data_IF_219657637607
#
_entry.id   IF_219657637607
#
_cell.length_a   1.000
_cell.length_b   1.000
_cell.length_c   1.000
_cell.angle_alpha   90.00
_cell.angle_beta   90.00
_cell.angle_gamma   90.00
#
_symmetry.space_group_name_H-M   'P 1'
#
loop_
_entity.id
_entity.type
_entity.pdbx_description
1 polymer ?
#
# COMPACT_ATOMS: atom_id res chain seq x y z
N UNK A 1 5.29 1.32 26.85
CA UNK A 1 5.64 0.58 25.79
C UNK A 1 4.91 1.24 24.63
N UNK A 2 6.04 1.56 23.44
CA UNK A 2 5.67 2.31 22.02
C UNK A 2 4.98 0.94 21.69
N UNK A 3 3.97 0.99 20.67
CA UNK A 3 3.03 -0.01 19.94
C UNK A 3 3.62 0.44 18.57
N UNK A 4 4.05 -0.38 18.03
CA UNK A 4 3.82 -0.33 16.39
C UNK A 4 2.45 -0.27 15.86
N UNK A 5 2.49 0.53 14.63
CA UNK A 5 1.32 1.39 13.84
C UNK A 5 1.67 0.83 12.12
N UNK A 6 0.30 0.61 11.87
CA UNK A 6 0.30 0.08 10.31
C UNK A 6 -0.94 0.95 9.93
N UNK A 7 -0.59 1.67 9.17
CA UNK A 7 -1.52 2.63 8.52
C UNK A 7 -1.86 1.65 7.36
N UNK A 8 -3.49 1.41 7.32
CA UNK A 8 -3.94 0.73 6.54
C UNK A 8 -4.10 1.47 4.78
N UNK A 9 -4.26 0.75 3.69
CA UNK A 9 -4.51 1.32 2.45
C UNK A 9 -4.08 2.54 2.12
N UNK A 10 -2.67 2.51 1.96
CA UNK A 10 -2.25 3.47 1.71
C UNK A 10 -1.99 4.95 2.26
N UNK A 11 -2.75 4.97 3.71
CA UNK A 11 -3.39 5.74 5.20
C UNK A 11 -4.59 6.32 4.50
N UNK A 12 -5.48 5.88 2.98
CA UNK A 12 -6.43 5.92 2.53
C UNK A 12 -6.84 7.97 2.19
N UNK A 13 -5.17 8.06 1.59
CA UNK A 13 -5.02 9.38 1.44
C UNK A 13 -5.94 9.42 0.07
N UNK A 14 -6.31 10.65 -0.04
CA UNK A 14 -7.28 11.08 -1.27
C UNK A 14 -6.66 10.33 -2.96
N UNK A 15 -7.70 9.95 -3.48
CA UNK A 15 -6.62 9.67 -4.68
C UNK A 15 -5.97 10.48 -6.04
N UNK A 16 -6.97 11.69 -5.28
CA UNK A 16 -6.51 13.37 -6.30
C UNK A 16 -5.80 14.22 -5.83
N UNK A 17 -5.32 13.93 -4.38
CA UNK A 17 -4.66 14.68 -3.42
C UNK A 17 -2.81 14.06 -3.65
N UNK A 18 -2.89 12.65 -3.44
CA UNK A 18 -1.76 12.13 -3.07
C UNK A 18 -0.85 12.25 -2.40
N UNK A 19 0.19 12.49 -2.92
CA UNK A 19 1.65 12.82 -1.97
C UNK A 19 1.40 14.09 -1.48
N UNK A 20 1.15 14.86 -2.16
CA UNK A 20 0.10 16.23 -2.16
C UNK A 20 -0.45 16.44 -0.29
N UNK A 21 -1.06 15.88 -0.09
CA UNK A 21 -2.21 15.97 1.05
C UNK A 21 -0.56 15.87 2.31
N UNK A 22 -1.01 16.76 3.04
CA UNK A 22 -0.50 16.85 4.41
C UNK A 22 0.33 15.58 5.24
N UNK A 23 -1.02 14.32 5.09
CA UNK A 23 -0.83 13.27 5.70
C UNK A 23 0.36 12.47 5.03
N UNK A 24 0.83 12.79 3.81
CA UNK A 24 1.90 11.31 3.38
C UNK A 24 3.07 12.29 4.17
N UNK A 25 3.27 13.55 4.19
CA UNK A 25 4.58 13.55 5.14
C UNK A 25 5.01 13.36 6.57
N UNK A 26 3.31 13.37 7.07
CA UNK A 26 3.29 12.87 8.19
C UNK A 26 3.57 11.41 8.35
N UNK A 27 3.31 10.19 7.87
CA UNK A 27 3.06 9.26 7.62
C UNK A 27 4.97 8.26 6.92
N UNK A 28 5.03 9.38 6.82
CA UNK A 28 6.60 8.75 5.58
C UNK A 28 7.45 9.21 7.02
N UNK A 29 7.63 10.15 7.63
CA UNK A 29 8.44 10.75 8.87
C UNK A 29 8.09 9.47 10.10
N UNK A 30 6.77 9.20 10.57
CA UNK A 30 7.04 7.86 11.15
C UNK A 30 7.44 6.71 10.88
N UNK A 31 7.34 6.41 9.28
CA UNK A 31 7.82 5.05 9.01
C UNK A 31 9.17 5.43 9.02
N UNK A 32 10.10 6.59 8.71
CA UNK A 32 10.94 6.86 9.21
C UNK A 32 11.60 6.40 10.39
N UNK A 33 10.77 7.35 11.13
CA UNK A 33 11.17 6.93 12.93
C UNK A 33 10.98 5.21 13.32
N UNK A 34 10.89 4.53 12.67
CA UNK A 34 10.55 2.96 12.89
C UNK A 34 9.50 2.98 13.62
N UNK A 35 8.19 3.88 13.69
CA UNK A 35 7.25 3.78 14.74
C UNK A 35 6.41 3.33 13.88
N UNK A 36 5.70 3.79 12.48
CA UNK A 36 4.59 3.52 11.44
C UNK A 36 5.02 2.31 10.66
N UNK A 37 3.76 1.59 10.11
CA UNK A 37 4.45 0.77 8.37
C UNK A 37 3.06 1.27 7.46
N UNK A 38 3.13 0.50 6.86
CA UNK A 38 2.10 1.10 5.84
C UNK A 38 1.78 0.05 4.69
N UNK A 39 0.49 -0.19 4.27
CA UNK A 39 -0.36 -1.59 3.48
C UNK A 39 -0.68 -0.45 2.44
N UNK A 40 0.17 -1.08 0.94
CA UNK A 40 0.17 -0.40 -0.35
C UNK A 40 -1.16 -1.32 -0.40
N UNK A 41 -2.12 -2.02 -0.20
CA UNK A 41 -2.81 -3.22 -0.44
C UNK A 41 -4.16 -2.15 -1.41
N UNK A 42 -5.29 -2.88 -1.99
CA UNK A 42 -6.33 -2.73 -2.39
C UNK A 42 -6.29 -0.82 -3.15
N UNK A 43 -5.30 -1.31 -4.38
CA UNK A 43 -5.44 -0.61 -5.38
C UNK A 43 -6.53 0.25 -6.02
N UNK A 44 -7.44 -0.59 -6.44
CA UNK A 44 -8.55 -0.41 -6.74
C UNK A 44 -9.81 0.71 -5.55
N UNK A 45 -9.61 0.37 -4.61
CA UNK A 45 -10.26 1.51 -3.27
C UNK A 45 -10.26 2.88 -3.89
N UNK A 46 -11.16 3.46 -4.04
CA UNK A 46 -11.13 5.02 -3.52
C UNK A 46 -10.38 5.84 -5.17
N UNK A 47 -10.33 4.76 -6.03
CA UNK A 47 -9.29 5.35 -7.38
C UNK A 47 -10.37 5.80 -8.35
N UNK A 48 -10.03 7.10 -8.45
CA UNK A 48 -10.78 7.85 -9.64
C UNK A 48 -10.17 7.26 -11.32
N UNK A 49 -9.18 6.78 -11.16
CA UNK A 49 -8.89 6.44 -12.64
C UNK A 49 -9.36 4.79 -12.91
N UNK A 50 -9.48 4.30 -11.95
CA UNK A 50 -10.51 2.03 -12.08
C UNK A 50 -9.46 1.35 -12.76
N UNK A 51 -9.72 0.60 -12.76
CA UNK A 51 -8.70 -0.71 -13.72
C UNK A 51 -8.66 -0.42 -14.91
N UNK A 52 -7.79 -0.92 -15.73
CA UNK A 52 -6.89 -1.80 -15.50
C UNK A 52 -5.85 -1.16 -14.43
N UNK A 53 -5.34 0.01 -14.57
CA UNK A 53 -4.34 0.43 -13.92
C UNK A 53 -4.40 0.91 -12.52
N UNK A 54 -5.51 1.31 -11.79
CA UNK A 54 -5.57 2.11 -10.90
C UNK A 54 -4.22 3.35 -10.57
N UNK A 55 -3.71 3.99 -11.59
CA UNK A 55 -2.46 4.46 -11.38
C UNK A 55 -2.35 5.79 -10.77
N UNK A 56 -3.34 6.35 -10.30
CA UNK A 56 -3.40 7.41 -9.21
C UNK A 56 -3.16 6.86 -7.71
N UNK A 57 -3.68 5.29 -7.46
CA UNK A 57 -3.25 4.53 -6.47
C UNK A 57 -1.93 4.20 -6.40
N UNK A 58 -1.58 3.58 -7.62
CA UNK A 58 -0.02 2.70 -7.78
C UNK A 58 0.82 3.93 -7.53
N UNK A 59 0.55 5.52 -8.08
CA UNK A 59 1.87 6.51 -7.92
C UNK A 59 1.76 6.76 -6.47
N UNK A 60 0.37 6.76 -5.46
CA UNK A 60 0.94 6.73 -3.87
C UNK A 60 1.82 5.96 -3.46
N UNK A 61 1.69 4.55 -3.85
CA UNK A 61 2.29 3.20 -3.22
C UNK A 61 3.74 3.10 -3.57
N UNK A 62 3.85 3.85 -4.97
CA UNK A 62 5.33 3.87 -5.01
C UNK A 62 6.27 4.66 -4.41
N UNK A 63 5.39 5.89 -3.88
CA UNK A 63 6.45 6.95 -3.45
C UNK A 63 6.06 6.35 -2.12
N UNK A 64 5.46 5.60 -1.31
CA UNK A 64 5.69 4.86 0.31
C UNK A 64 7.13 4.14 0.00
N UNK A 65 7.29 3.13 -0.86
CA UNK A 65 8.03 2.22 -1.48
C UNK A 65 9.71 2.71 -1.44
N UNK A 66 9.38 4.09 -1.94
CA UNK A 66 10.57 5.46 -2.34
C UNK A 66 11.03 5.63 -1.31
N UNK A 67 10.11 6.23 -0.30
CA UNK A 67 10.63 7.05 0.81
C UNK A 67 10.46 5.90 1.69
N UNK A 68 10.56 4.93 1.98
CA UNK A 68 10.66 3.82 3.07
C UNK A 68 10.19 2.57 2.94
N UNK A 69 11.30 1.96 1.90
CA UNK A 69 11.21 0.60 1.55
C UNK A 69 11.16 -0.73 2.81
N UNK A 70 11.56 -0.66 3.32
CA UNK A 70 11.74 -1.72 4.45
C UNK A 70 10.52 -1.30 5.91
N UNK A 71 9.82 -0.14 5.28
CA UNK A 71 8.34 -0.07 6.02
C UNK A 71 6.86 -0.38 5.35
N UNK A 72 7.13 -0.72 4.12
CA UNK A 72 5.75 -1.04 3.10
C UNK A 72 5.47 -2.30 3.00
N UNK A 73 4.29 -2.88 2.91
CA UNK A 73 3.74 -4.11 3.61
C UNK A 73 2.79 -4.18 2.28
N UNK A 74 1.88 -5.60 1.92
CA UNK A 74 1.10 -5.43 0.72
C UNK A 74 0.26 -6.36 1.32
N UNK A 75 -0.73 -6.40 0.97
CA UNK A 75 -2.13 -7.62 0.77
C UNK A 75 -3.01 -7.33 0.01
N UNK A 76 -3.78 -8.34 -0.67
CA UNK A 76 -5.45 -8.15 -1.72
C UNK A 76 -6.15 -7.71 -1.13
N UNK A 77 -6.34 -7.51 0.20
CA UNK A 77 -7.67 -7.05 0.47
C UNK A 77 -9.24 -7.62 0.45
N UNK A 78 -8.45 -9.08 0.01
CA UNK A 78 -9.74 -10.14 0.25
C UNK A 78 -10.36 -9.74 0.99
N UNK A 79 -11.84 -10.51 1.33
CA UNK A 79 -12.89 -10.27 -0.04
C UNK A 79 -13.29 -8.99 -0.79
N UNK A 80 -12.72 -7.90 -0.55
CA UNK A 80 -12.84 -6.74 -1.38
C UNK A 80 -14.21 -6.09 -0.75
N UNK A 81 -14.38 -5.97 0.47
CA UNK A 81 -15.53 -5.81 1.05
C UNK A 81 -16.00 -4.08 0.82
N UNK A 82 -15.16 -2.98 0.42
CA UNK A 82 -15.30 -1.70 -0.61
C UNK A 82 -15.81 -1.75 -1.66
N UNK A 83 -15.48 -2.90 -2.69
CA UNK A 83 -16.50 -2.68 -3.72
C UNK A 83 -17.31 -3.94 -3.91
N UNK A 84 -17.54 -4.34 -3.10
CA UNK A 84 -19.32 -5.15 -2.60
C UNK A 84 -19.73 -4.36 -1.97
N UNK A 85 -19.57 -3.53 -1.11
CA UNK A 85 -20.53 -2.35 -0.61
C UNK A 85 -20.91 -1.57 -1.58
N UNK A 86 -20.14 -1.11 -2.19
CA UNK A 86 -20.22 0.05 -3.52
C UNK A 86 -20.50 -0.23 -4.87
N UNK A 87 -21.26 -1.68 -4.41
CA UNK A 87 -21.23 -2.56 -6.00
C UNK A 87 -20.57 -2.09 -7.19
N UNK A 88 -19.63 -2.26 -6.86
CA UNK A 88 -18.34 -2.12 -8.19
C UNK A 88 -18.24 -3.54 -8.62
N UNK A 89 -17.13 -3.43 -9.78
CA UNK A 89 -16.72 -4.82 -10.42
C UNK A 89 -15.87 -5.86 -9.60
N UNK A 90 -15.69 -6.75 -9.26
CA UNK A 90 -14.98 -7.28 -8.07
C UNK A 90 -13.70 -7.31 -9.32
N UNK A 91 -12.57 -6.83 -8.20
CA UNK A 91 -11.11 -6.73 -8.51
C UNK A 91 -10.70 -8.35 -9.08
N UNK A 92 -9.85 -8.41 -9.60
CA UNK A 92 -9.07 -9.69 -10.21
C UNK A 92 -7.75 -9.59 -9.10
N UNK A 93 -7.33 -10.42 -8.36
CA UNK A 93 -6.51 -10.32 -7.31
C UNK A 93 -5.10 -10.73 -8.11
N UNK A 94 -5.00 -11.37 -9.07
CA UNK A 94 -3.56 -11.40 -10.17
C UNK A 94 -3.32 -10.26 -10.70
N UNK A 95 -4.52 -9.62 -11.22
CA UNK A 95 -4.03 -8.20 -12.15
C UNK A 95 -3.71 -7.27 -10.76
N UNK A 96 -4.14 -7.30 -9.53
CA UNK A 96 -3.72 -6.54 -8.71
C UNK A 96 -2.73 -6.70 -8.02
N UNK A 97 -2.00 -7.92 -8.13
CA UNK A 97 -0.87 -8.53 -7.36
C UNK A 97 0.17 -8.29 -8.67
N UNK A 98 -0.11 -8.60 -10.13
CA UNK A 98 0.72 -7.77 -11.00
C UNK A 98 1.45 -6.54 -10.49
N UNK A 99 0.59 -5.19 -10.34
CA UNK A 99 0.75 -4.33 -10.44
C UNK A 99 1.73 -3.62 -9.09
N UNK A 100 1.50 -4.79 -8.20
CA UNK A 100 2.97 -4.65 -7.23
C UNK A 100 4.35 -4.30 -7.63
N UNK A 101 4.54 -5.15 -9.43
CA UNK A 101 5.57 -4.68 -10.15
C UNK A 101 6.41 -3.00 -10.23
N UNK A 102 4.83 -2.44 -10.71
CA UNK A 102 4.42 -0.83 -10.54
C UNK A 102 5.39 -0.16 -9.92
N UNK A 103 5.07 -0.70 -8.47
CA UNK A 103 5.23 0.29 -6.97
C UNK A 103 6.79 -0.04 -6.18
N UNK A 104 6.88 -1.73 -6.99
CA UNK A 104 8.16 -2.10 -6.42
C UNK A 104 8.99 -2.46 -7.37
N UNK A 105 9.68 -1.63 -8.03
CA UNK A 105 10.47 -2.08 -9.54
C UNK A 105 11.56 -2.40 -9.52
N UNK A 106 12.09 -3.38 -8.56
CA UNK A 106 12.59 -4.61 -8.23
C UNK A 106 12.44 -6.03 -7.66
N UNK A 107 13.12 -7.44 -8.16
CA UNK A 107 12.98 -8.05 -7.05
C UNK A 107 12.99 -8.42 -5.78
N UNK A 108 14.24 -7.44 -5.67
CA UNK A 108 14.63 -7.25 -4.21
C UNK A 108 13.36 -6.50 -3.46
N UNK A 109 12.72 -5.46 -3.80
CA UNK A 109 11.56 -4.72 -3.33
C UNK A 109 10.61 -5.55 -3.32
N UNK A 110 10.24 -6.66 -4.43
CA UNK A 110 8.85 -6.87 -4.08
C UNK A 110 9.19 -7.78 -3.18
N UNK A 111 10.73 -8.59 -3.19
CA UNK A 111 10.76 -9.50 -2.08
C UNK A 111 10.79 -8.84 -0.52
N UNK A 112 11.04 -7.65 -0.50
CA UNK A 112 11.14 -6.95 0.79
C UNK A 112 9.83 -6.40 1.11
N UNK A 113 9.11 -6.09 0.15
CA UNK A 113 7.28 -5.98 0.81
C UNK A 113 6.60 -7.08 1.24
N UNK A 114 7.02 -8.35 0.31
CA UNK A 114 5.87 -9.70 0.91
C UNK A 114 6.45 -10.30 1.45
N UNK A 115 7.83 -10.33 1.96
CA UNK A 115 8.82 -11.72 3.01
C UNK A 115 9.01 -10.65 4.00
N UNK A 116 9.81 -10.25 3.56
CA UNK A 116 10.88 -9.71 4.90
C UNK A 116 10.28 -8.49 5.59
N UNK A 117 9.71 -7.30 4.98
CA UNK A 117 8.57 -6.61 5.89
C UNK A 117 7.66 -7.40 7.03
N UNK A 118 6.70 -8.39 6.55
CA UNK A 118 6.35 -8.88 6.95
C UNK A 118 6.85 -9.90 7.64
N UNK A 119 7.82 -10.44 7.65
CA UNK A 119 8.04 -11.21 8.53
C UNK A 119 8.82 -10.28 9.78
N UNK A 120 9.43 -9.50 9.67
CA UNK A 120 10.00 -8.86 10.97
C UNK A 120 8.84 -7.93 11.95
N UNK A 121 7.67 -7.66 10.60
CA UNK A 121 6.30 -6.82 11.56
C UNK A 121 5.57 -7.72 12.91
N UNK A 122 5.25 -9.00 12.22
CA UNK A 122 4.45 -9.94 12.71
C UNK A 122 5.43 -11.56 13.32
N UNK A 123 6.75 -11.45 13.31
CA UNK A 123 7.58 -12.29 13.78
C UNK A 123 7.23 -13.68 13.78
N UNK A 124 6.79 -13.60 12.00
CA UNK A 124 6.67 -15.30 11.23
C UNK A 124 8.52 -16.27 11.66
N UNK A 125 9.18 -16.40 11.93
CA UNK A 125 10.38 -16.68 11.90
C UNK A 125 10.11 -18.37 11.49
#
# INVERSE_FOLDING_TARGET
MQCQVVFDHRGCLPADQGIEHPAFEVMSKLMQEGRAWVKISSAYQDSKVGAPSYSDNIAIGKAFVEACPEKVLWGSDWPHPSEYINKREMPNDIAVLDLLAEQATSPELVKQVLVLNPAKLYGFE
#
